data_IF_184341931561
#
_entry.id   IF_184341931561
#
_cell.length_a   1.000
_cell.length_b   1.000
_cell.length_c   1.000
_cell.angle_alpha   90.00
_cell.angle_beta   90.00
_cell.angle_gamma   90.00
#
_symmetry.space_group_name_H-M   'P 1'
#
loop_
_entity.id
_entity.type
_entity.pdbx_description
1 polymer ?
#
# COMPACT_ATOMS: atom_id res chain seq x y z
N UNK A 1 13.48 -33.48 -3.40
CA UNK A 1 12.09 -33.93 -4.24
C UNK A 1 11.95 -32.64 -4.72
N UNK A 2 11.46 -32.86 -6.14
CA UNK A 2 10.61 -32.06 -6.69
C UNK A 2 9.00 -31.85 -6.58
N UNK A 3 8.64 -30.30 -6.18
CA UNK A 3 7.21 -30.48 -5.56
C UNK A 3 6.59 -30.28 -6.90
N UNK A 4 5.35 -31.19 -6.80
CA UNK A 4 4.23 -31.04 -8.20
C UNK A 4 3.73 -29.89 -8.39
N UNK A 5 3.49 -29.74 -9.20
CA UNK A 5 2.49 -28.49 -9.90
C UNK A 5 1.20 -28.96 -8.87
N UNK A 6 0.48 -28.04 -8.63
CA UNK A 6 -0.88 -28.74 -7.88
C UNK A 6 -1.77 -28.74 -9.08
N UNK A 7 -3.00 -29.46 -9.14
CA UNK A 7 -3.80 -29.34 -10.07
C UNK A 7 -4.92 -27.76 -9.92
N UNK A 8 -5.15 -27.47 -11.32
CA UNK A 8 -5.24 -25.73 -11.50
C UNK A 8 -6.99 -26.27 -11.75
N UNK A 9 -7.67 -25.93 -10.75
CA UNK A 9 -9.28 -26.17 -11.08
C UNK A 9 -10.06 -25.03 -11.50
N UNK A 10 -9.37 -24.04 -11.88
CA UNK A 10 -9.96 -22.75 -12.19
C UNK A 10 -10.01 -22.92 -13.83
N UNK A 11 -11.06 -22.43 -14.81
CA UNK A 11 -11.66 -22.39 -16.15
C UNK A 11 -10.69 -21.37 -16.73
N UNK A 12 -9.86 -22.12 -17.72
CA UNK A 12 -8.48 -21.41 -18.96
C UNK A 12 -9.65 -20.03 -18.79
N UNK A 13 -11.14 -20.11 -19.43
CA UNK A 13 -11.75 -19.07 -20.00
C UNK A 13 -12.00 -17.41 -19.08
N UNK A 14 -12.23 -18.45 -17.69
CA UNK A 14 -12.32 -17.06 -16.48
C UNK A 14 -11.03 -16.48 -16.14
N UNK A 15 -9.85 -17.38 -16.30
CA UNK A 15 -8.50 -16.94 -16.03
C UNK A 15 -8.30 -16.22 -17.21
N UNK A 16 -8.53 -16.13 -18.39
CA UNK A 16 -8.65 -15.63 -19.52
C UNK A 16 -9.51 -14.16 -19.22
N UNK A 17 -10.20 -14.38 -19.22
CA UNK A 17 -10.96 -13.06 -18.75
C UNK A 17 -10.64 -12.21 -17.14
N UNK A 18 -10.60 -12.75 -16.29
CA UNK A 18 -9.58 -12.23 -15.43
C UNK A 18 -8.55 -11.21 -15.58
N UNK A 19 -8.01 -11.90 -16.10
CA UNK A 19 -6.04 -11.91 -16.93
C UNK A 19 -6.27 -10.53 -18.06
N UNK A 20 -7.42 -10.56 -19.12
CA UNK A 20 -7.56 -8.92 -19.52
C UNK A 20 -8.42 -7.81 -18.57
N UNK A 21 -9.51 -8.51 -17.73
CA UNK A 21 -9.59 -6.89 -16.99
C UNK A 21 -8.68 -6.46 -15.57
N UNK A 22 -7.42 -7.45 -15.76
CA UNK A 22 -6.56 -7.14 -13.87
C UNK A 22 -5.48 -6.01 -14.84
N UNK A 23 -5.48 -4.93 -13.82
CA UNK A 23 -4.68 -3.85 -13.76
C UNK A 23 -3.28 -3.97 -12.85
N UNK A 24 -3.51 -4.64 -11.71
CA UNK A 24 -2.59 -4.64 -11.06
C UNK A 24 -1.53 -5.48 -11.33
N UNK A 25 -0.17 -4.95 -11.39
CA UNK A 25 0.99 -5.44 -11.55
C UNK A 25 1.47 -6.63 -10.94
N UNK A 26 0.99 -6.59 -9.57
CA UNK A 26 1.46 -8.01 -9.13
C UNK A 26 0.19 -9.37 -9.33
N UNK A 27 -1.33 -8.96 -9.64
CA UNK A 27 -1.84 -10.03 -9.45
C UNK A 27 -1.78 -10.78 -11.22
N UNK A 28 -1.70 -9.31 -12.32
CA UNK A 28 -1.58 -9.99 -13.23
C UNK A 28 -0.49 -11.37 -13.93
N UNK A 29 0.85 -11.05 -13.27
CA UNK A 29 1.47 -11.99 -13.26
C UNK A 29 0.85 -13.64 -12.68
N UNK A 30 0.44 -13.22 -11.59
CA UNK A 30 -0.27 -14.51 -10.93
C UNK A 30 -1.16 -15.15 -11.39
N UNK A 31 -2.42 -14.65 -12.30
CA UNK A 31 -2.96 -14.70 -13.27
C UNK A 31 -2.36 -15.49 -14.06
N UNK A 32 -1.74 -15.05 -15.18
CA UNK A 32 -0.95 -15.22 -16.33
C UNK A 32 -0.08 -16.66 -15.82
N UNK A 33 0.65 -16.95 -14.64
CA UNK A 33 0.84 -18.49 -14.38
C UNK A 33 0.01 -19.14 -14.58
N UNK A 34 -1.69 -18.83 -13.83
CA UNK A 34 -2.29 -20.01 -14.09
C UNK A 34 -2.52 -20.56 -15.30
N UNK A 35 -3.14 -19.47 -16.17
CA UNK A 35 -3.33 -19.20 -17.32
C UNK A 35 -2.61 -20.28 -18.21
N UNK A 36 -1.29 -20.03 -18.18
CA UNK A 36 -0.28 -21.10 -18.91
C UNK A 36 -0.60 -22.18 -18.62
N UNK A 37 -0.63 -22.44 -17.07
CA UNK A 37 -0.55 -23.85 -16.67
C UNK A 37 -1.92 -24.46 -16.93
N UNK A 38 -3.64 -23.95 -17.07
CA UNK A 38 -4.48 -24.19 -17.19
C UNK A 38 -4.51 -24.46 -19.16
N UNK A 39 -4.08 -23.78 -19.80
CA UNK A 39 -3.81 -24.21 -21.36
C UNK A 39 -3.13 -25.17 -21.32
N UNK A 40 -1.84 -25.65 -20.96
CA UNK A 40 -0.84 -26.59 -21.41
C UNK A 40 -0.09 -25.60 -22.23
N UNK A 41 -0.02 -24.33 -22.22
CA UNK A 41 1.62 -23.67 -22.74
C UNK A 41 2.68 -23.80 -21.96
N UNK A 42 2.56 -23.97 -20.32
CA UNK A 42 3.89 -24.42 -19.48
C UNK A 42 3.04 -25.45 -18.68
N UNK A 43 4.08 -26.54 -18.27
CA UNK A 43 4.17 -27.65 -18.03
C UNK A 43 4.78 -27.89 -16.75
N UNK A 44 6.20 -27.09 -16.78
CA UNK A 44 6.86 -26.57 -15.22
C UNK A 44 7.12 -25.32 -14.77
N UNK A 45 7.25 -25.45 -13.65
CA UNK A 45 8.02 -24.10 -12.94
C UNK A 45 9.09 -23.25 -13.31
N UNK A 46 10.04 -24.20 -14.54
CA UNK A 46 11.09 -23.66 -14.85
C UNK A 46 10.79 -22.28 -15.88
N UNK A 47 9.68 -23.53 -17.09
CA UNK A 47 8.87 -22.98 -18.22
C UNK A 47 8.53 -21.35 -17.96
N UNK A 48 7.31 -21.71 -17.22
CA UNK A 48 6.18 -20.40 -16.34
C UNK A 48 7.33 -19.25 -16.00
N UNK A 49 8.37 -19.74 -15.07
CA UNK A 49 9.28 -19.10 -14.97
C UNK A 49 10.09 -17.93 -16.07
N UNK A 50 10.06 -18.54 -16.42
CA UNK A 50 11.04 -17.79 -18.21
C UNK A 50 9.81 -16.79 -18.82
N UNK A 51 8.78 -17.68 -19.18
CA UNK A 51 7.66 -16.71 -19.82
C UNK A 51 7.35 -15.64 -19.05
N UNK A 52 7.62 -15.74 -17.74
CA UNK A 52 7.14 -14.76 -17.00
C UNK A 52 8.12 -13.91 -16.47
N UNK A 53 9.42 -14.03 -17.03
CA UNK A 53 10.39 -13.12 -16.54
C UNK A 53 10.89 -13.38 -14.93
N UNK A 54 10.30 -14.28 -14.20
CA UNK A 54 10.73 -14.35 -12.66
C UNK A 54 10.98 -15.70 -12.65
N UNK A 55 11.40 -15.17 -10.98
CA UNK A 55 12.57 -16.38 -10.05
C UNK A 55 11.41 -17.84 -10.44
N UNK A 56 12.22 -18.92 -10.37
CA UNK A 56 11.83 -19.99 -10.25
C UNK A 56 10.77 -20.54 -9.12
N UNK A 57 11.32 -19.55 -8.21
CA UNK A 57 10.76 -20.08 -6.19
C UNK A 57 9.59 -19.21 -6.31
N UNK A 58 9.39 -18.01 -7.19
CA UNK A 58 8.48 -17.22 -6.90
C UNK A 58 7.55 -17.65 -7.47
N UNK A 59 7.49 -18.65 -8.96
CA UNK A 59 6.49 -19.62 -9.46
C UNK A 59 6.19 -20.41 -8.39
N UNK A 60 6.59 -21.32 -7.60
CA UNK A 60 6.54 -22.08 -6.41
C UNK A 60 5.82 -21.42 -5.50
N UNK A 61 6.15 -20.64 -4.63
CA UNK A 61 5.47 -19.64 -3.88
C UNK A 61 3.88 -19.59 -3.97
N UNK A 62 3.85 -19.03 -5.48
CA UNK A 62 2.52 -18.95 -5.94
C UNK A 62 1.68 -19.74 -6.29
N UNK A 63 2.22 -20.87 -6.47
CA UNK A 63 1.92 -22.15 -6.50
C UNK A 63 1.05 -22.73 -5.21
N UNK A 64 2.25 -22.55 -4.22
CA UNK A 64 1.97 -22.75 -2.87
C UNK A 64 0.91 -22.08 -2.31
N UNK A 65 0.52 -20.38 -2.33
CA UNK A 65 -0.91 -19.89 -2.28
C UNK A 65 -1.98 -20.65 -2.95
N UNK A 66 -1.64 -21.05 -4.25
CA UNK A 66 -2.91 -21.09 -4.76
C UNK A 66 -3.47 -22.75 -4.26
N UNK A 67 -2.63 -23.38 -3.99
CA UNK A 67 -2.70 -24.85 -3.22
C UNK A 67 -3.72 -25.38 -1.81
N UNK A 68 -3.32 -23.95 -1.42
CA UNK A 68 -3.81 -23.76 0.25
C UNK A 68 -4.88 -22.96 0.03
N UNK A 69 -5.66 -22.04 -1.32
CA UNK A 69 -6.77 -20.77 -0.65
C UNK A 69 -7.21 -20.69 -2.13
N UNK A 70 -6.81 -21.59 -3.40
CA UNK A 70 -7.35 -21.14 -4.18
C UNK A 70 -6.75 -19.87 -5.03
N UNK A 71 -7.86 -19.40 -6.20
CA UNK A 71 -7.94 -18.20 -6.17
C UNK A 71 -7.15 -16.77 -5.26
N UNK A 72 -8.35 -16.50 -4.90
CA UNK A 72 -8.25 -15.56 -3.76
C UNK A 72 -7.10 -15.62 -2.90
N UNK A 73 -6.38 -16.83 -2.34
CA UNK A 73 -5.60 -16.64 -1.40
C UNK A 73 -4.02 -16.07 -2.49
N UNK A 74 -4.34 -16.60 -3.71
CA UNK A 74 -3.05 -16.42 -4.28
C UNK A 74 -3.11 -14.76 -4.96
N UNK A 75 -4.31 -14.09 -4.90
CA UNK A 75 -4.38 -12.76 -5.39
C UNK A 75 -4.56 -11.70 -4.44
N UNK A 76 -5.14 -12.45 -3.21
CA UNK A 76 -4.56 -11.80 -1.84
C UNK A 76 -2.93 -10.75 -1.74
N UNK A 77 -3.69 -9.46 -1.79
CA UNK A 77 -2.09 -8.40 -1.48
C UNK A 77 -2.16 -8.16 -0.51
N UNK A 78 -1.00 -8.66 0.43
CA UNK A 78 -0.93 -8.42 1.52
C UNK A 78 -0.11 -6.80 1.36
N UNK A 79 -0.61 -5.75 1.89
CA UNK A 79 -0.05 -4.52 2.37
C UNK A 79 0.84 -4.36 3.69
N UNK A 80 1.37 -4.94 3.63
CA UNK A 80 2.50 -4.81 5.07
C UNK A 80 2.15 -3.16 5.86
N UNK A 81 1.86 -3.38 6.63
CA UNK A 81 1.07 -2.39 7.80
C UNK A 81 2.58 -1.27 7.96
N UNK A 82 2.20 -0.03 7.48
CA UNK A 82 4.23 0.71 7.30
C UNK A 82 4.72 1.08 8.85
N UNK A 83 5.73 1.20 8.58
CA UNK A 83 6.15 1.99 10.00
C UNK A 83 5.20 2.69 10.85
N UNK A 84 4.86 2.07 11.89
CA UNK A 84 4.18 2.74 12.99
C UNK A 84 4.66 4.22 13.60
N UNK A 85 3.71 4.80 13.56
CA UNK A 85 3.71 6.07 14.20
C UNK A 85 4.12 6.22 15.81
N UNK A 86 5.55 7.58 15.38
CA UNK A 86 6.31 7.52 16.48
C UNK A 86 6.22 8.24 17.19
N UNK A 87 5.14 8.89 17.88
CA UNK A 87 3.75 9.40 18.32
C UNK A 87 2.83 8.68 19.28
N UNK A 88 2.62 8.83 20.72
CA UNK A 88 2.25 8.15 21.56
C UNK A 88 0.25 8.25 20.92
N UNK A 89 -0.63 7.28 21.13
CA UNK A 89 -1.89 7.61 20.69
C UNK A 89 -2.76 8.57 21.61
N UNK A 90 -2.19 9.05 22.84
CA UNK A 90 -2.49 10.56 23.55
C UNK A 90 -2.47 11.70 22.95
N UNK A 91 -0.94 11.93 22.14
CA UNK A 91 -0.17 12.90 21.87
C UNK A 91 -0.91 13.11 20.39
N UNK A 92 -1.14 12.18 19.82
CA UNK A 92 -2.03 11.89 18.26
C UNK A 92 -3.94 12.72 18.33
N UNK A 93 -3.79 11.87 19.75
CA UNK A 93 -5.37 12.42 19.95
C UNK A 93 -5.62 13.91 20.36
N UNK A 94 -4.75 14.44 21.06
CA UNK A 94 -4.37 16.04 21.79
C UNK A 94 -4.25 16.74 20.51
N UNK A 95 -3.37 16.31 19.31
CA UNK A 95 -3.09 17.11 18.21
C UNK A 95 -4.36 16.95 17.06
N UNK A 96 -5.14 16.06 17.28
CA UNK A 96 -6.53 16.14 16.31
C UNK A 96 -7.53 17.06 16.93
N UNK A 97 -7.69 16.97 18.48
CA UNK A 97 -8.90 18.07 19.09
C UNK A 97 -7.67 19.22 18.52
N UNK A 98 -6.06 19.72 18.90
CA UNK A 98 -6.00 21.56 18.49
C UNK A 98 -6.03 21.84 16.97
N UNK A 99 -6.22 20.53 15.88
CA UNK A 99 -5.71 20.93 14.52
C UNK A 99 -7.81 21.51 14.62
N UNK A 100 -8.34 20.88 15.55
CA UNK A 100 -9.89 21.33 14.79
C UNK A 100 -10.19 22.49 15.53
N UNK A 101 -9.51 23.32 16.28
CA UNK A 101 -9.84 24.49 16.81
C UNK A 101 -10.04 25.69 16.38
N UNK A 102 -10.52 26.70 15.99
CA UNK A 102 -11.35 27.52 15.20
C UNK A 102 -9.69 28.45 15.03
N UNK A 103 -8.90 28.50 15.98
CA UNK A 103 -7.90 29.49 16.19
C UNK A 103 -6.60 28.59 15.49
N UNK A 104 -6.76 27.24 15.31
CA UNK A 104 -5.92 26.82 13.73
C UNK A 104 -4.16 27.04 14.43
N UNK A 105 -3.34 27.05 13.57
CA UNK A 105 -1.54 26.61 13.59
C UNK A 105 -1.45 28.11 12.60
N UNK A 106 -0.69 29.09 13.15
CA UNK A 106 0.08 29.91 12.04
C UNK A 106 0.82 29.61 11.20
N UNK A 107 1.52 28.14 11.32
CA UNK A 107 2.99 27.58 10.69
C UNK A 107 2.77 25.77 11.78
N UNK A 108 3.39 25.33 10.52
CA UNK A 108 3.80 23.93 10.79
C UNK A 108 5.00 24.07 12.34
N UNK A 109 5.23 24.88 12.05
CA UNK A 109 6.34 25.36 13.38
C UNK A 109 5.94 25.40 14.26
N UNK A 110 4.95 26.54 14.68
CA UNK A 110 3.95 26.64 15.90
C UNK A 110 3.35 25.72 16.00
N UNK A 111 2.47 24.73 15.00
CA UNK A 111 2.54 23.52 15.47
C UNK A 111 3.23 22.23 16.58
N UNK A 112 4.83 22.42 15.93
CA UNK A 112 5.67 21.54 16.70
C UNK A 112 5.95 22.07 17.94
N UNK A 113 6.41 23.13 18.48
CA UNK A 113 6.63 23.88 19.42
C UNK A 113 5.30 23.54 20.40
N UNK A 114 4.30 23.72 20.11
CA UNK A 114 3.04 23.56 20.52
C UNK A 114 3.59 21.94 21.31
N UNK A 115 3.08 20.82 20.07
CA UNK A 115 3.83 19.44 21.05
C UNK A 115 4.55 19.57 21.62
N UNK A 116 5.69 20.13 21.54
CA UNK A 116 6.74 19.82 22.72
C UNK A 116 6.28 20.56 24.24
N UNK A 117 5.62 21.52 23.59
CA UNK A 117 5.43 22.24 24.99
C UNK A 117 4.31 21.62 25.47
N UNK A 118 3.49 20.84 25.12
CA UNK A 118 2.11 20.25 25.64
C UNK A 118 2.60 18.86 26.52
N UNK A 119 3.50 18.45 25.40
CA UNK A 119 3.79 17.12 25.36
C UNK A 119 4.87 16.77 25.60
N UNK A 120 6.12 17.85 25.53
CA UNK A 120 7.56 16.92 25.84
C UNK A 120 8.30 16.33 24.83
N UNK A 121 7.57 16.29 23.73
CA UNK A 121 8.04 15.24 22.59
C UNK A 121 8.74 15.98 21.72
N UNK A 122 9.63 16.04 20.99
CA UNK A 122 10.11 16.63 19.90
C UNK A 122 10.06 15.72 18.51
N UNK A 123 9.67 16.59 17.50
CA UNK A 123 8.89 15.73 16.56
C UNK A 123 9.41 16.41 15.55
N UNK A 124 9.74 15.55 13.81
CA UNK A 124 10.78 16.25 13.04
C UNK A 124 9.45 17.04 12.39
N UNK A 125 9.85 18.20 11.44
CA UNK A 125 9.15 19.07 10.95
C UNK A 125 8.42 17.73 9.69
N UNK A 126 9.20 17.55 9.23
CA UNK A 126 8.68 16.25 7.67
C UNK A 126 7.20 15.00 8.20
N UNK A 127 7.90 14.84 9.51
CA UNK A 127 7.03 13.38 10.08
C UNK A 127 5.65 14.47 10.69
N UNK A 128 5.83 15.59 11.58
CA UNK A 128 4.81 16.13 11.93
C UNK A 128 3.69 17.19 10.42
N UNK A 129 4.44 17.31 9.53
CA UNK A 129 3.77 18.07 8.15
C UNK A 129 3.00 16.59 7.54
N UNK A 130 3.85 15.83 7.64
CA UNK A 130 3.50 14.19 6.52
C UNK A 130 1.82 13.76 7.66
N UNK A 131 1.80 13.62 8.88
CA UNK A 131 0.96 13.20 9.87
C UNK A 131 -0.45 14.32 9.58
N UNK A 132 -0.35 15.37 9.34
CA UNK A 132 -1.45 16.35 9.58
C UNK A 132 -1.82 16.23 7.95
N UNK A 133 -1.16 16.24 7.14
CA UNK A 133 -1.41 16.07 5.70
C UNK A 133 -1.98 14.67 5.31
N UNK A 134 -1.69 13.62 5.86
CA UNK A 134 -2.18 12.50 5.47
C UNK A 134 -3.20 11.48 6.11
N UNK A 135 -2.90 11.77 7.90
CA UNK A 135 -3.70 10.95 8.74
C UNK A 135 -4.76 12.20 8.77
N UNK A 136 -4.53 13.64 9.37
CA UNK A 136 -5.77 14.15 9.89
C UNK A 136 -5.79 14.93 8.90
N UNK A 137 -5.83 14.82 7.40
CA UNK A 137 -6.04 15.47 5.82
C UNK A 137 -6.51 16.57 6.29
N UNK A 138 -5.86 17.83 7.04
CA UNK A 138 -5.59 18.91 7.12
C UNK A 138 -4.65 19.68 6.75
N UNK A 139 -5.07 20.77 6.43
CA UNK A 139 -4.05 22.12 5.95
C UNK A 139 -4.25 23.07 7.04
N UNK A 140 -2.99 23.19 7.03
CA UNK A 140 -2.96 25.00 8.00
C UNK A 140 -2.59 25.92 6.57
N UNK A 141 -3.71 26.48 7.07
CA UNK A 141 -3.94 28.17 5.90
C UNK A 141 -2.96 29.31 6.49
N UNK A 142 -2.22 29.43 6.19
CA UNK A 142 -1.36 30.96 6.28
C UNK A 142 -2.45 31.62 5.53
N UNK A 143 -2.94 33.20 6.30
CA UNK A 143 -2.87 34.01 5.66
C UNK A 143 -2.30 34.42 4.50
N UNK A 144 -2.24 34.96 3.50
CA UNK A 144 -1.42 35.65 2.37
C UNK A 144 -1.43 37.21 2.72
N UNK A 145 -0.73 37.93 2.57
CA UNK A 145 -0.84 39.65 2.52
C UNK A 145 -1.66 39.44 1.61
N UNK A 146 -2.62 40.06 1.20
CA UNK A 146 -3.01 40.84 0.02
C UNK A 146 -2.49 42.08 -0.32
N UNK A 147 -1.71 42.13 -1.60
CA UNK A 147 -1.36 42.88 -2.45
C UNK A 147 -2.63 44.25 -2.75
N UNK A 148 -2.84 44.74 -1.79
CA UNK A 148 -3.56 46.56 -2.31
C UNK A 148 -2.88 46.78 -3.08
N UNK A 149 -3.40 47.28 -4.04
CA UNK A 149 -2.97 47.61 -5.14
C UNK A 149 -2.96 49.05 -4.88
N UNK A 150 -2.05 49.57 -4.68
CA UNK A 150 -1.78 51.53 -4.66
C UNK A 150 -2.25 51.73 -5.84
N UNK A 151 -3.34 52.45 -5.75
CA UNK A 151 -3.98 53.68 -6.85
C UNK A 151 -2.88 54.54 -6.81
#
# INVERSE_FOLDING_TARGET
>A
MRKAIPRITDHADDLKHRLQREHDGHKKPRLQMLYLLATGQAHTRQHVAHLLGVHRNTIGHWLAMYATGGLDALLATYVPAGKPISLAPAVLASLERALRRPEGFASYEALRQWVRQTHGVEVKYKTLYSLVRTRFRAKLKVPRPSHTKKA
#
